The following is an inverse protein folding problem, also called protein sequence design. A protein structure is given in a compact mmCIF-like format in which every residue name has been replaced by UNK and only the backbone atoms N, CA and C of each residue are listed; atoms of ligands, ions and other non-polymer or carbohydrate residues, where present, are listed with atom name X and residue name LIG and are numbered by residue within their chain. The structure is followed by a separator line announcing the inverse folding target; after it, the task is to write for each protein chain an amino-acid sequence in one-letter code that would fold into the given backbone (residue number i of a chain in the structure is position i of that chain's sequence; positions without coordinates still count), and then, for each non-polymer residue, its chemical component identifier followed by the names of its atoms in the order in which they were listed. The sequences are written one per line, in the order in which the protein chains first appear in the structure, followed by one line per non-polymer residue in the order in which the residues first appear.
data_IF_441076956682
#
_entry.id   IF_441076956682
#
_cell.length_a   1.000
_cell.length_b   1.000
_cell.length_c   1.000
_cell.angle_alpha   90.00
_cell.angle_beta   90.00
_cell.angle_gamma   90.00
#
_symmetry.space_group_name_H-M   'P 1'
#
loop_
_entity.id
_entity.type
_entity.pdbx_description
1 polymer ?
#
# COMPACT_ATOMS: atom_id res chain seq x y z
N UNK A 1 -5.39 16.70 1.80
CA UNK A 1 -4.72 16.26 3.31
C UNK A 1 -3.90 18.03 3.25
N UNK A 2 -4.30 18.66 4.69
CA UNK A 2 -3.51 19.68 4.89
C UNK A 2 -2.17 19.45 5.96
N UNK A 3 -1.18 20.46 5.46
CA UNK A 3 0.26 20.87 6.24
C UNK A 3 0.28 20.13 7.98
N UNK A 4 -0.36 20.72 8.33
CA UNK A 4 -0.75 20.33 9.97
C UNK A 4 -1.39 18.57 9.98
N UNK A 5 -2.18 18.41 9.13
CA UNK A 5 -3.00 16.79 8.95
C UNK A 5 -1.04 15.59 8.91
N UNK A 6 -0.57 16.93 7.76
CA UNK A 6 0.74 15.88 7.15
C UNK A 6 1.63 15.43 8.28
N UNK A 7 1.75 17.00 9.19
CA UNK A 7 2.56 16.75 10.89
C UNK A 7 2.03 16.13 11.60
N UNK A 8 0.91 15.49 11.77
CA UNK A 8 0.51 14.72 12.47
C UNK A 8 0.35 13.47 12.06
N UNK A 9 0.19 13.17 11.06
CA UNK A 9 0.68 11.80 10.24
C UNK A 9 1.92 11.18 10.75
N UNK A 10 2.57 12.28 10.04
CA UNK A 10 4.24 11.76 10.54
C UNK A 10 4.61 11.36 11.90
N UNK A 11 4.18 11.85 12.71
CA UNK A 11 4.16 11.69 14.27
C UNK A 11 3.37 10.40 14.93
N UNK A 12 2.35 10.67 13.86
CA UNK A 12 2.17 8.96 14.30
C UNK A 12 2.78 7.77 14.16
N UNK A 13 3.02 7.98 12.87
CA UNK A 13 3.83 7.08 12.37
C UNK A 13 5.46 6.79 13.06
N UNK A 14 5.79 7.76 13.65
CA UNK A 14 7.10 7.78 14.39
C UNK A 14 7.04 7.44 15.28
N UNK A 15 6.05 7.61 16.19
CA UNK A 15 5.32 6.98 17.49
C UNK A 15 5.29 5.51 17.41
N UNK A 16 5.05 4.64 16.30
CA UNK A 16 4.67 3.37 16.71
C UNK A 16 5.90 2.70 16.74
N UNK A 17 7.42 3.33 16.47
CA UNK A 17 8.48 2.69 16.37
C UNK A 17 8.85 1.66 15.55
N UNK A 18 7.87 1.01 14.90
CA UNK A 18 7.79 0.22 13.58
C UNK A 18 8.57 1.12 12.03
N UNK A 19 8.80 -0.17 11.45
CA UNK A 19 9.59 0.48 9.88
C UNK A 19 8.42 0.01 9.23
N UNK A 20 8.78 1.80 8.37
CA UNK A 20 7.05 1.68 7.91
C UNK A 20 7.50 2.52 6.15
N UNK A 21 6.16 2.21 5.24
CA UNK A 21 5.79 2.80 4.33
C UNK A 21 5.69 3.95 4.84
N UNK A 22 6.27 5.31 3.82
CA UNK A 22 5.38 6.61 3.70
C UNK A 22 6.34 7.12 2.38
N UNK A 23 5.23 7.45 1.59
CA UNK A 23 5.39 8.04 0.63
C UNK A 23 4.70 9.00 0.25
N UNK A 24 4.76 10.54 -0.15
CA UNK A 24 3.36 11.84 0.04
C UNK A 24 3.64 11.67 -1.24
N UNK A 25 2.40 12.40 -2.17
CA UNK A 25 1.98 12.74 -3.23
C UNK A 25 2.05 14.25 -3.10
N UNK A 26 2.91 15.23 -3.92
CA UNK A 26 2.55 16.59 -3.10
C UNK A 26 1.70 17.79 -3.54
N UNK A 27 0.99 17.04 -4.75
CA UNK A 27 -0.12 17.04 -5.37
C UNK A 27 -1.44 17.10 -5.14
N UNK A 28 -1.23 16.31 -3.83
CA UNK A 28 -2.73 15.34 -2.89
C UNK A 28 -2.25 16.28 -1.56
N UNK A 29 -1.65 17.36 -1.63
CA UNK A 29 -1.59 18.44 -0.20
C UNK A 29 -1.94 19.61 -0.59
N UNK A 30 -3.27 20.31 0.08
CA UNK A 30 -3.32 21.40 -0.29
C UNK A 30 -2.32 22.56 0.60
N UNK A 31 -2.56 23.21 -0.50
CA UNK A 31 -0.95 24.27 -0.96
C UNK A 31 -0.03 23.43 -1.79
N UNK A 32 0.19 22.56 -2.09
CA UNK A 32 1.14 22.03 -3.21
C UNK A 32 2.58 21.75 -2.77
N UNK A 33 2.48 21.62 -0.75
CA UNK A 33 3.76 21.16 -0.38
C UNK A 33 3.80 20.39 0.51
N UNK A 34 4.52 19.01 0.27
CA UNK A 34 4.74 18.25 1.11
C UNK A 34 5.88 18.30 1.98
N UNK A 35 6.72 19.66 2.60
CA UNK A 35 7.37 19.67 3.60
C UNK A 35 7.27 19.69 4.94
N UNK A 36 8.16 18.46 4.89
CA UNK A 36 7.53 17.69 6.82
C UNK A 36 8.78 18.42 7.38
N UNK A 37 8.85 18.35 8.92
CA UNK A 37 9.71 18.63 9.72
C UNK A 37 11.17 17.83 9.61
N UNK A 38 12.22 18.76 9.83
CA UNK A 38 13.47 18.31 9.86
C UNK A 38 13.25 16.99 10.37
N UNK A 39 13.08 16.71 11.97
CA UNK A 39 13.26 16.18 12.75
C UNK A 39 12.58 15.14 13.00
N UNK A 40 11.41 15.24 12.27
CA UNK A 40 10.59 13.94 11.52
C UNK A 40 11.13 13.13 10.69
N UNK A 41 12.35 13.53 9.35
CA UNK A 41 12.85 13.27 8.40
C UNK A 41 14.09 13.01 9.14
N UNK A 42 14.40 13.18 10.38
CA UNK A 42 16.32 12.51 10.74
C UNK A 42 15.52 11.39 12.05
N UNK A 43 14.76 11.05 12.81
CA UNK A 43 14.05 10.35 13.30
C UNK A 43 13.70 8.91 12.63
N UNK A 44 13.37 9.15 10.89
CA UNK A 44 12.75 8.23 9.84
C UNK A 44 13.52 7.58 8.97
N UNK A 45 14.85 8.45 9.33
CA UNK A 45 15.78 8.11 8.32
C UNK A 45 16.32 6.13 8.11
N UNK A 46 16.35 5.36 7.17
CA UNK A 46 16.42 4.57 7.07
C UNK A 46 15.35 3.57 6.61
N UNK A 47 13.81 3.77 6.98
CA UNK A 47 12.93 3.03 7.55
C UNK A 47 11.62 3.55 6.17
N UNK A 48 12.01 4.45 5.58
CA UNK A 48 11.32 4.87 4.59
C UNK A 48 11.19 4.17 3.25
N UNK A 49 9.83 4.28 2.53
CA UNK A 49 9.17 3.62 1.15
C UNK A 49 7.50 4.12 1.37
N UNK A 50 6.80 3.49 0.21
CA UNK A 50 5.63 2.91 0.49
C UNK A 50 4.90 1.91 -0.72
N UNK A 51 3.65 1.39 -0.61
CA UNK A 51 2.42 1.39 -1.40
C UNK A 51 1.09 2.07 -0.87
N UNK A 52 -0.10 2.36 -1.97
CA UNK A 52 -1.47 2.90 -1.69
C UNK A 52 -1.96 1.48 -1.79
N UNK A 53 -3.25 1.43 -1.54
CA UNK A 53 -4.34 0.19 -1.45
C UNK A 53 -5.37 0.41 -1.73
N UNK A 54 -6.22 -0.26 -2.33
CA UNK A 54 -7.80 -0.60 -2.42
C UNK A 54 -8.44 -1.57 -1.60
N UNK A 55 -9.54 -1.00 -1.78
CA UNK A 55 -10.29 -1.59 -0.56
C UNK A 55 -11.14 -3.07 -0.81
N UNK A 56 -11.36 -3.36 -1.89
CA UNK A 56 -11.95 -4.13 -2.29
C UNK A 56 -11.02 -5.84 -2.15
N UNK A 57 -9.76 -5.96 -2.67
CA UNK A 57 -9.44 -6.59 -1.96
C UNK A 57 -8.83 -7.53 -0.40
N UNK A 58 -9.32 -6.64 -0.06
CA UNK A 58 -9.19 -6.80 1.65
C UNK A 58 -7.72 -6.88 2.07
N UNK A 59 -6.79 -6.40 1.37
CA UNK A 59 -5.43 -6.42 1.83
C UNK A 59 -4.78 -5.32 2.14
N UNK A 60 -5.55 -4.31 2.79
CA UNK A 60 -5.21 -2.90 3.43
C UNK A 60 -5.89 -2.49 4.25
N UNK A 61 -5.62 -1.21 5.16
CA UNK A 61 -6.66 -0.29 5.92
C UNK A 61 -6.71 1.00 5.29
N UNK A 62 -7.80 1.65 5.47
CA UNK A 62 -7.68 2.93 4.86
C UNK A 62 -7.46 3.81 6.04
N UNK A 63 -7.10 5.14 6.35
CA UNK A 63 -6.92 5.71 7.57
C UNK A 63 -7.41 7.23 7.00
N UNK A 64 -8.17 7.40 8.14
CA UNK A 64 -9.07 8.95 7.76
C UNK A 64 -8.15 9.95 7.81
N UNK A 65 -8.29 11.21 6.80
CA UNK A 65 -7.64 12.30 6.69
C UNK A 65 -7.38 13.25 7.90
N UNK A 66 -8.46 13.06 8.66
CA UNK A 66 -8.02 13.80 9.92
C UNK A 66 -7.80 12.96 11.31
N UNK A 67 -7.51 12.44 11.59
CA UNK A 67 -6.44 10.86 12.18
C UNK A 67 -5.52 11.68 13.44
N UNK A 68 -5.97 11.84 14.23
CA UNK A 68 -4.18 12.28 15.52
C UNK A 68 -3.41 11.17 15.47
N UNK A 69 -2.24 11.65 15.47
CA UNK A 69 -1.05 10.73 16.15
C UNK A 69 -1.29 9.83 16.89
N UNK A 70 -1.68 9.92 17.90
CA UNK A 70 -2.05 8.49 18.47
C UNK A 70 -3.34 7.82 18.30
N UNK A 71 -3.97 8.08 17.21
CA UNK A 71 -4.85 7.15 16.97
C UNK A 71 -4.17 6.40 15.91
N UNK A 72 -3.56 6.90 14.65
CA UNK A 72 -2.81 6.61 13.71
C UNK A 72 -1.79 5.88 14.12
N UNK A 73 -0.87 6.14 15.53
CA UNK A 73 -0.19 4.93 16.23
C UNK A 73 -0.47 3.47 16.53
N UNK A 74 -2.45 3.65 16.77
CA UNK A 74 -2.66 2.23 17.01
C UNK A 74 -3.32 1.79 15.81
N UNK A 75 -3.45 2.04 14.92
CA UNK A 75 -4.24 1.39 13.62
C UNK A 75 -2.74 1.17 12.72
N UNK A 76 -1.69 1.73 13.11
CA UNK A 76 -0.29 0.90 12.58
C UNK A 76 0.22 0.23 13.10
N UNK A 77 -0.26 0.05 14.55
CA UNK A 77 0.04 -1.54 15.42
C UNK A 77 -0.83 -2.16 14.87
N UNK A 78 -2.18 -2.36 14.92
CA UNK A 78 -3.08 -3.30 14.36
C UNK A 78 -2.78 -3.70 13.13
N UNK A 79 -2.47 -2.56 11.97
CA UNK A 79 -2.19 -2.38 10.72
C UNK A 79 -0.44 -3.85 10.40
N UNK A 80 -0.02 -3.63 11.72
CA UNK A 80 1.69 -4.54 11.71
C UNK A 80 1.34 -5.49 12.37
N UNK A 81 1.22 -5.45 14.02
CA UNK A 81 1.51 -6.54 15.05
C UNK A 81 0.14 -7.45 15.18
N UNK A 82 -1.07 -6.28 14.95
CA UNK A 82 -2.63 -7.06 15.21
C UNK A 82 -3.18 -7.69 13.97
N UNK A 83 -4.51 -8.73 14.63
CA UNK A 83 -5.13 -9.60 14.26
C UNK A 83 -5.57 -8.96 12.65
N UNK A 84 -6.20 -8.03 12.64
CA UNK A 84 -6.33 -7.37 10.75
C UNK A 84 -4.66 -7.36 10.26
N UNK A 85 -4.08 -6.79 10.79
CA UNK A 85 -2.68 -7.24 10.40
C UNK A 85 -2.39 -8.47 9.25
N UNK A 86 -2.67 -9.69 10.07
CA UNK A 86 -2.37 -10.84 10.07
C UNK A 86 -3.64 -11.26 8.56
N UNK A 87 -4.86 -10.87 8.93
CA UNK A 87 -5.83 -11.08 8.10
C UNK A 87 -5.89 -10.86 6.65
N UNK A 88 -5.43 -9.41 6.66
CA UNK A 88 -5.16 -8.75 5.12
C UNK A 88 -3.16 -9.15 5.09
N UNK A 89 -2.34 -10.01 5.62
CA UNK A 89 -1.17 -10.47 4.64
C UNK A 89 -1.52 -12.07 4.61
N UNK A 90 -2.40 -12.36 5.53
CA UNK A 90 -2.94 -14.16 4.76
C UNK A 90 -3.43 -13.85 3.48
N UNK A 91 -4.86 -12.78 3.42
CA UNK A 91 -5.32 -12.82 2.40
C UNK A 91 -4.20 -12.17 1.14
N UNK A 92 -3.33 -11.11 1.28
CA UNK A 92 -2.65 -11.15 0.06
C UNK A 92 -1.53 -12.38 -0.07
N UNK A 93 -1.27 -13.28 0.85
CA UNK A 93 -1.15 -14.52 -0.12
C UNK A 93 -2.09 -15.61 -0.56
N UNK A 94 -2.63 -15.40 -0.64
CA UNK A 94 -4.02 -16.41 -1.30
C UNK A 94 -3.91 -15.64 -2.47
N UNK A 95 -4.04 -14.22 -2.44
CA UNK A 95 -3.95 -13.49 -4.17
C UNK A 95 -2.87 -13.89 -4.72
N UNK A 96 -1.46 -13.90 -4.14
CA UNK A 96 -0.47 -14.29 -4.73
C UNK A 96 -0.21 -15.36 -5.06
N UNK A 97 -1.04 -16.85 -4.29
CA UNK A 97 -0.91 -18.24 -4.95
C UNK A 97 -1.73 -18.11 -6.63
N UNK A 98 -3.17 -17.12 -6.25
CA UNK A 98 -4.03 -17.24 -7.31
C UNK A 98 -3.92 -16.67 -8.59
N UNK A 99 -2.39 -15.62 -8.43
CA UNK A 99 -1.90 -15.18 -9.77
C UNK A 99 -1.03 -15.85 -9.99
N UNK A 100 0.41 -16.60 -9.26
CA UNK A 100 0.66 -17.45 -9.85
C UNK A 100 0.29 -18.81 -10.38
N UNK A 101 -0.88 -19.33 -9.99
CA UNK A 101 -2.07 -20.43 -10.47
C UNK A 101 -1.94 -19.88 -11.60
N UNK A 102 -2.65 -18.83 -11.37
CA UNK A 102 -3.48 -18.56 -12.94
C UNK A 102 -2.28 -18.15 -14.24
N UNK A 103 -1.30 -17.50 -13.90
CA UNK A 103 0.11 -17.43 -14.67
C UNK A 103 1.02 -18.47 -15.25
N UNK A 104 0.85 -19.58 -14.35
CA UNK A 104 1.57 -20.90 -14.91
C UNK A 104 1.57 -21.48 -15.86
N UNK A 105 2.05 -22.23 -16.16
CA UNK A 105 2.51 -23.26 -17.73
C UNK A 105 1.13 -23.75 -18.27
N UNK A 106 0.08 -24.01 -17.38
CA UNK A 106 -1.83 -24.00 -17.19
C UNK A 106 -2.78 -23.35 -16.75
N UNK A 107 -1.87 -22.22 -16.47
CA UNK A 107 -2.85 -21.07 -16.18
C UNK A 107 -4.06 -20.82 -17.16
N UNK A 108 -5.10 -20.16 -16.50
CA UNK A 108 -6.11 -19.29 -17.18
C UNK A 108 -5.57 -18.63 -17.49
N UNK A 109 -4.15 -17.65 -17.82
CA UNK A 109 -3.94 -16.35 -18.22
C UNK A 109 -3.28 -16.78 -19.58
N UNK A 110 -2.56 -17.60 -18.92
CA UNK A 110 -1.53 -18.26 -20.17
C UNK A 110 -2.27 -18.82 -21.14
N UNK A 111 -3.16 -19.83 -20.89
CA UNK A 111 -4.27 -20.17 -22.11
C UNK A 111 -4.99 -19.48 -22.96
N UNK A 112 -5.01 -18.13 -21.98
CA UNK A 112 -6.08 -16.97 -22.79
C UNK A 112 -5.12 -16.12 -23.51
N UNK A 113 -3.74 -15.74 -23.68
CA UNK A 113 -2.74 -15.40 -24.36
C UNK A 113 -2.47 -16.18 -25.30
N UNK A 114 -2.11 -17.49 -24.75
CA UNK A 114 -2.06 -18.11 -26.43
C UNK A 114 -3.25 -18.13 -27.19
N UNK A 115 -4.47 -18.68 -27.02
CA UNK A 115 -5.63 -18.22 -27.87
C UNK A 115 -5.67 -16.80 -28.29
N UNK A 116 -5.14 -15.98 -27.74
CA UNK A 116 -5.14 -14.38 -28.76
C UNK A 116 -3.50 -14.57 -29.67
N UNK A 117 -2.66 -14.85 -29.22
CA UNK A 117 -1.92 -14.87 -30.61
C UNK A 117 -2.45 -16.00 -31.38
N UNK A 118 -2.95 -17.04 -30.96
CA UNK A 118 -3.29 -17.82 -32.26
C UNK A 118 -4.42 -17.72 -33.04
N UNK A 119 -5.45 -16.36 -32.54
CA UNK A 119 -6.44 -16.14 -33.29
C UNK A 119 -5.86 -14.13 -33.78
N UNK A 120 -4.62 -14.32 -33.34
CA UNK A 120 -4.02 -13.25 -34.79
C UNK A 120 -3.33 -13.53 -35.45
N UNK A 121 -3.38 -14.83 -35.54
CA UNK A 121 -1.78 -15.56 -36.26
C UNK A 121 -2.98 -15.86 -37.64
N UNK A 122 -3.90 -16.41 -37.19
CA UNK A 122 -5.09 -16.78 -37.84
C UNK A 122 -5.83 -15.84 -38.85
N UNK A 123 -5.88 -14.61 -38.40
CA UNK A 123 -5.72 -13.42 -39.04
C UNK A 123 -5.29 -12.48 -40.23
N UNK A 124 -4.18 -13.21 -39.99
CA UNK A 124 -2.98 -12.81 -40.71
C UNK A 124 -2.48 -13.59 -42.41
N UNK A 125 -3.72 -14.82 -42.49
CA UNK A 125 -4.04 -15.45 -43.67
C UNK A 125 -4.93 -15.28 -44.13
#
# INVERSE_FOLDING_TARGET
MTPEQLVEFGWGLANSKLTFFWVIRPDLVIGGSAILPLEFVDETKGRSLIAGCCKEWGIGMEIDNKVKRDELEKLVRELMEGEKGKKMKNKAMEWKTLAEEATGSHGSSSTNLENLVNQIQLRKR
#
